data_IF_919123129046
#
_entry.id   IF_919123129046
#
_cell.length_a   1.000
_cell.length_b   1.000
_cell.length_c   1.000
_cell.angle_alpha   90.00
_cell.angle_beta   90.00
_cell.angle_gamma   90.00
#
_symmetry.space_group_name_H-M   'P 1'
#
loop_
_entity.id
_entity.type
_entity.pdbx_description
1 polymer ?
#
# COMPACT_ATOMS: atom_id res chain seq x y z
N UNK A 1 13.51 18.25 -7.62
CA UNK A 1 12.41 18.87 -7.55
C UNK A 1 11.04 18.07 -7.39
N UNK A 2 10.07 18.03 -6.45
CA UNK A 2 9.15 17.50 -5.60
C UNK A 2 8.12 17.59 -7.40
N UNK A 3 8.35 15.84 -7.73
CA UNK A 3 7.33 16.08 -8.70
C UNK A 3 5.75 15.99 -8.28
N UNK A 4 4.68 16.46 -8.79
CA UNK A 4 3.42 16.49 -8.54
C UNK A 4 2.73 14.90 -8.47
N UNK A 5 3.37 13.80 -8.72
CA UNK A 5 3.73 13.20 -9.49
C UNK A 5 3.65 12.14 -7.79
N UNK A 6 4.67 12.60 -7.33
CA UNK A 6 5.10 12.01 -6.13
C UNK A 6 4.45 11.75 -4.73
N UNK A 7 3.24 12.64 -4.93
CA UNK A 7 2.07 13.21 -3.83
C UNK A 7 0.85 11.78 -4.08
N UNK A 8 0.66 11.37 -5.56
CA UNK A 8 -0.56 11.07 -6.28
C UNK A 8 -0.22 9.37 -5.77
N UNK A 9 1.19 8.73 -5.64
CA UNK A 9 1.60 7.52 -5.72
C UNK A 9 0.62 6.91 -4.50
N UNK A 10 0.34 6.74 -3.82
CA UNK A 10 -0.31 6.70 -2.41
C UNK A 10 -1.78 6.14 -2.85
N UNK A 11 -2.68 7.85 -3.50
CA UNK A 11 -4.00 7.36 -3.78
C UNK A 11 -4.00 6.54 -4.75
N UNK A 12 -2.74 6.22 -5.85
CA UNK A 12 -3.00 5.16 -7.01
C UNK A 12 -2.46 3.74 -6.14
N UNK A 13 -2.06 3.65 -5.24
CA UNK A 13 -1.57 2.16 -4.99
C UNK A 13 -3.24 2.25 -4.07
N UNK A 14 -3.62 2.99 -3.55
CA UNK A 14 -5.24 2.78 -3.44
C UNK A 14 -6.44 2.25 -3.72
N UNK A 15 -6.67 3.38 -4.96
CA UNK A 15 -6.89 2.87 -6.17
C UNK A 15 -6.96 1.10 -6.85
N UNK A 16 -5.35 0.74 -7.09
CA UNK A 16 -5.29 -0.52 -7.62
C UNK A 16 -5.25 -1.46 -6.61
N UNK A 17 -5.67 -1.34 -5.89
CA UNK A 17 -5.89 -2.25 -4.56
C UNK A 17 -7.60 -2.45 -4.52
N UNK A 18 -8.17 -1.51 -4.79
CA UNK A 18 -9.72 -1.46 -4.99
C UNK A 18 -9.72 -2.22 -6.02
N UNK A 19 -9.13 -1.89 -7.23
CA UNK A 19 -8.85 -2.89 -8.46
C UNK A 19 -9.12 -4.76 -8.51
N UNK A 20 -8.20 -4.50 -7.70
CA UNK A 20 -8.26 -6.44 -7.23
C UNK A 20 -9.06 -6.63 -6.52
N UNK A 21 -9.75 -5.99 -5.31
CA UNK A 21 -11.18 -5.98 -4.69
C UNK A 21 -12.04 -6.59 -5.76
N UNK A 22 -12.35 -5.50 -6.31
CA UNK A 22 -13.45 -5.46 -7.09
C UNK A 22 -13.52 -6.76 -8.66
N UNK A 23 -12.15 -7.47 -8.97
CA UNK A 23 -11.83 -8.31 -9.49
C UNK A 23 -11.85 -9.77 -8.54
N UNK A 24 -12.03 -9.75 -7.67
CA UNK A 24 -12.58 -11.24 -6.91
C UNK A 24 -11.61 -11.23 -5.52
N UNK A 25 -10.85 -10.65 -5.01
CA UNK A 25 -9.47 -11.34 -4.44
C UNK A 25 -10.54 -10.63 -2.72
N UNK A 26 -10.21 -11.44 -1.99
CA UNK A 26 -10.92 -11.22 -0.63
C UNK A 26 -9.98 -10.13 0.37
N UNK A 27 -10.87 -9.08 0.73
CA UNK A 27 -10.37 -7.65 1.64
C UNK A 27 -9.02 -8.19 2.49
N UNK A 28 -8.80 -9.21 3.18
CA UNK A 28 -7.69 -9.45 4.08
C UNK A 28 -6.19 -9.62 3.11
N UNK A 29 -6.25 -9.68 1.59
CA UNK A 29 -5.03 -9.35 0.75
C UNK A 29 -4.79 -8.07 0.86
N UNK A 30 -5.73 -7.36 0.39
CA UNK A 30 -5.18 -6.26 0.51
C UNK A 30 -4.28 -4.89 0.65
N UNK A 31 -3.41 -5.89 2.03
CA UNK A 31 -2.58 -4.93 2.41
C UNK A 31 -1.44 -5.66 1.58
N UNK A 32 -1.04 -6.97 1.57
CA UNK A 32 0.24 -7.49 0.65
C UNK A 32 -0.11 -7.31 -0.49
N UNK A 33 -0.97 -6.93 -1.36
CA UNK A 33 -1.08 -6.19 -2.48
C UNK A 33 -0.51 -4.70 -2.73
N UNK A 34 -0.93 -3.99 -1.88
CA UNK A 34 -0.66 -2.37 -1.61
C UNK A 34 0.81 -2.37 -1.10
N UNK A 35 1.49 -3.26 -0.82
CA UNK A 35 3.21 -3.98 0.13
C UNK A 35 3.64 -3.89 -1.33
N UNK A 36 3.03 -4.71 -1.95
CA UNK A 36 3.79 -5.36 -3.85
C UNK A 36 4.03 -4.26 -4.16
N UNK A 37 2.76 -3.78 -4.35
CA UNK A 37 2.69 -2.50 -5.42
C UNK A 37 3.71 -1.19 -4.38
N UNK A 38 3.73 -0.83 -3.70
CA UNK A 38 4.41 -0.13 -2.67
C UNK A 38 6.05 -0.42 -3.15
N UNK A 39 6.42 -1.58 -3.25
CA UNK A 39 8.12 -2.01 -3.06
C UNK A 39 7.74 -1.87 -4.91
N UNK A 40 7.09 -2.29 -5.50
CA UNK A 40 7.27 -2.21 -7.33
C UNK A 40 7.78 -0.90 -8.23
N UNK A 41 7.08 0.80 -6.73
CA UNK A 41 7.04 1.89 -7.51
C UNK A 41 8.32 2.56 -6.70
N UNK A 42 8.99 1.58 -5.32
CA UNK A 42 10.01 2.38 -4.63
C UNK A 42 11.07 1.87 -5.26
N UNK A 43 11.16 0.80 -6.19
CA UNK A 43 11.99 0.25 -6.75
C UNK A 43 12.74 0.43 -7.88
N UNK A 44 11.46 0.64 -8.92
CA UNK A 44 11.30 1.50 -10.58
C UNK A 44 11.21 2.79 -10.75
N UNK A 45 10.83 3.22 -9.64
CA UNK A 45 10.34 4.98 -9.98
C UNK A 45 11.25 5.94 -9.00
N UNK A 46 11.31 5.47 -7.85
CA UNK A 46 11.87 5.93 -7.03
C UNK A 46 13.60 6.14 -6.56
N UNK A 47 13.86 4.99 -5.84
CA UNK A 47 15.06 4.34 -5.47
C UNK A 47 15.86 4.60 -6.26
N UNK A 48 17.52 5.20 -5.79
CA UNK A 48 18.26 5.46 -6.36
C UNK A 48 19.23 4.23 -6.15
N UNK A 49 18.96 3.29 -5.39
CA UNK A 49 19.64 2.04 -4.42
C UNK A 49 18.32 1.24 -4.43
N UNK A 50 18.43 -0.24 -4.64
CA UNK A 50 17.78 -1.37 -3.94
C UNK A 50 17.10 -0.92 -2.62
N UNK A 51 17.86 -0.69 -1.75
CA UNK A 51 17.60 -0.34 -0.27
C UNK A 51 17.11 0.82 -0.27
N UNK A 52 17.51 1.56 -1.27
CA UNK A 52 16.26 3.04 -0.96
C UNK A 52 14.99 2.62 -1.30
N UNK A 53 14.91 1.70 -2.35
CA UNK A 53 13.73 1.59 -3.37
C UNK A 53 13.08 0.81 -2.51
N UNK A 54 13.36 -0.15 -1.87
CA UNK A 54 12.71 -1.32 -0.82
C UNK A 54 11.62 -0.11 0.56
N UNK A 55 12.91 0.89 1.05
CA UNK A 55 12.62 1.25 2.44
C UNK A 55 11.21 2.81 1.41
N UNK A 56 11.30 3.37 0.82
CA UNK A 56 10.41 4.22 0.11
C UNK A 56 9.05 3.17 -0.27
N UNK A 57 9.18 2.18 -1.32
CA UNK A 57 8.43 1.55 -1.53
C UNK A 57 7.57 0.94 0.02
N UNK A 58 8.10 0.60 1.10
CA UNK A 58 7.73 0.08 2.16
C UNK A 58 6.73 1.34 2.67
N UNK A 59 7.17 2.57 2.87
CA UNK A 59 6.47 3.72 3.47
C UNK A 59 4.93 3.54 2.87
N UNK A 60 5.11 3.91 1.15
CA UNK A 60 4.05 4.02 0.52
C UNK A 60 3.13 2.89 0.62
N UNK A 61 3.49 1.66 0.40
CA UNK A 61 2.43 0.49 0.32
C UNK A 61 1.62 0.50 1.72
N UNK A 62 2.52 0.83 2.73
CA UNK A 62 1.81 0.68 4.60
C UNK A 62 0.87 2.35 4.27
N UNK A 63 1.45 3.11 3.66
CA UNK A 63 0.40 4.19 3.63
C UNK A 63 -0.72 4.18 2.98
N UNK A 64 -0.61 3.63 1.84
CA UNK A 64 -2.15 3.27 1.06
C UNK A 64 -2.51 1.85 1.74
N UNK A 65 -2.57 1.32 2.57
CA UNK A 65 -3.02 0.25 3.35
C UNK A 65 -3.90 0.32 4.73
N UNK A 66 -2.91 1.37 4.88
CA UNK A 66 -3.30 1.82 6.34
C UNK A 66 -3.24 0.93 7.44
N UNK A 67 -2.19 0.09 7.42
CA UNK A 67 -2.16 -1.22 8.17
C UNK A 67 -2.78 -1.22 9.37
N UNK A 68 -1.82 -0.74 9.59
CA UNK A 68 -2.11 -0.48 11.73
C UNK A 68 -3.54 0.25 12.48
N UNK A 69 -4.10 0.89 11.48
CA UNK A 69 -5.07 1.24 11.58
C UNK A 69 -6.34 0.38 11.18
N UNK A 70 -6.35 -0.83 9.95
CA UNK A 70 -7.05 -1.16 9.48
C UNK A 70 -7.23 -2.48 9.94
N UNK A 71 -5.78 -3.29 10.38
CA UNK A 71 -5.66 -4.44 11.67
C UNK A 71 -6.14 -4.14 12.95
N UNK A 72 -5.94 -3.17 13.45
CA UNK A 72 -6.65 -3.07 15.04
C UNK A 72 -8.48 -2.91 14.64
N UNK A 73 -8.52 -2.61 13.84
CA UNK A 73 -10.49 -2.27 13.49
C UNK A 73 -10.95 -3.52 13.61
N UNK A 74 -10.30 -4.30 12.71
CA UNK A 74 -10.48 -5.20 12.29
C UNK A 74 -10.56 -6.42 13.37
N UNK A 75 -9.65 -6.20 14.15
CA UNK A 75 -9.64 -7.29 15.74
C UNK A 75 -10.38 -6.62 16.52
N UNK A 76 -10.84 -5.27 16.75
CA UNK A 76 -11.44 -4.91 17.94
C UNK A 76 -13.38 -5.35 17.06
N UNK A 77 -13.83 -5.37 15.90
CA UNK A 77 -15.05 -5.87 15.37
C UNK A 77 -15.02 -7.47 16.07
N UNK A 78 -13.93 -8.19 16.05
CA UNK A 78 -14.24 -9.79 16.37
C UNK A 78 -14.29 -9.69 17.65
N UNK A 79 -14.21 -9.05 18.45
CA UNK A 79 -14.66 -8.96 19.86
C UNK A 79 -16.02 -8.75 20.33
N UNK A 80 -16.37 -8.01 19.74
CA UNK A 80 -17.91 -7.09 19.91
C UNK A 80 -18.86 -8.25 19.45
N UNK A 81 -18.87 -9.60 18.25
CA UNK A 81 -19.49 -10.37 17.76
C UNK A 81 -19.43 -11.78 18.54
#
# INVERSE_FOLDING_TARGET
MFEVYDIAVVPLITGLVQLFKLAGFKAKYAPFIALLLGILFGLFYFGSSIKEGILIGLVLGLSASGLYSGSKNMLEKNKEE
#
